data_IF_496195881941
#
_entry.id   IF_496195881941
#
_cell.length_a   1.000
_cell.length_b   1.000
_cell.length_c   1.000
_cell.angle_alpha   90.00
_cell.angle_beta   90.00
_cell.angle_gamma   90.00
#
_symmetry.space_group_name_H-M   'P 1'
#
loop_
_entity.id
_entity.type
_entity.pdbx_description
1 polymer ?
#
# COMPACT_ATOMS: atom_id res chain seq x y z
N UNK A 1 5.52 10.44 -13.69
CA UNK A 1 3.82 9.82 -13.25
C UNK A 1 3.79 11.19 -12.40
N UNK A 2 3.53 10.87 -11.52
CA UNK A 2 3.16 11.78 -10.22
C UNK A 2 3.36 13.31 -10.61
N UNK A 3 4.47 13.96 -11.14
CA UNK A 3 4.04 15.09 -11.86
C UNK A 3 3.44 15.68 -13.03
N UNK A 4 2.48 14.42 -14.09
CA UNK A 4 2.00 14.50 -15.46
C UNK A 4 0.21 14.59 -14.98
N UNK A 5 0.16 13.82 -13.54
CA UNK A 5 -1.11 13.59 -13.39
C UNK A 5 -1.51 14.31 -11.66
N UNK A 6 -0.34 15.05 -11.62
CA UNK A 6 -0.24 15.50 -9.82
C UNK A 6 -0.64 14.73 -8.86
N UNK A 7 -0.18 13.73 -9.10
CA UNK A 7 -0.18 11.86 -8.39
C UNK A 7 0.13 11.79 -7.11
N UNK A 8 -0.14 11.31 -5.64
CA UNK A 8 0.26 12.13 -4.70
C UNK A 8 0.73 10.78 -3.67
N UNK A 9 1.74 10.06 -3.81
CA UNK A 9 2.04 9.48 -3.24
C UNK A 9 1.93 9.09 -1.82
N UNK A 10 1.42 7.89 -1.48
CA UNK A 10 1.19 7.59 0.24
C UNK A 10 1.33 6.26 -0.01
N UNK A 11 2.59 6.02 0.85
CA UNK A 11 2.95 4.49 1.45
C UNK A 11 2.23 3.81 2.71
N UNK A 12 1.66 3.13 1.74
CA UNK A 12 0.57 2.26 2.89
C UNK A 12 1.30 1.58 3.99
N UNK A 13 2.68 0.62 3.92
CA UNK A 13 3.36 0.33 4.60
C UNK A 13 3.66 1.25 5.97
N UNK A 14 3.99 2.34 5.80
CA UNK A 14 4.55 3.75 6.45
C UNK A 14 3.11 3.70 7.64
N UNK A 15 2.37 4.18 6.72
CA UNK A 15 0.98 4.80 7.60
C UNK A 15 0.12 3.18 8.70
N UNK A 16 0.57 2.02 8.09
CA UNK A 16 0.38 0.97 9.03
C UNK A 16 1.06 0.79 10.05
N UNK A 17 2.43 0.83 9.66
CA UNK A 17 3.41 0.79 11.07
C UNK A 17 3.70 1.61 11.41
N UNK A 18 3.08 3.13 11.34
CA UNK A 18 3.02 3.94 12.53
C UNK A 18 2.09 4.04 13.65
N UNK A 19 1.04 3.29 13.16
CA UNK A 19 -0.34 3.12 14.32
C UNK A 19 -0.12 1.86 14.68
N UNK A 20 0.53 0.76 14.04
CA UNK A 20 1.37 -0.51 14.72
C UNK A 20 2.68 0.16 16.00
N UNK A 21 3.06 0.43 15.99
CA UNK A 21 4.12 0.93 16.74
C UNK A 21 3.54 1.87 17.58
N UNK A 22 2.63 3.00 17.39
CA UNK A 22 2.54 3.55 19.01
C UNK A 22 1.71 2.58 19.56
N UNK A 23 0.46 1.46 19.22
CA UNK A 23 -0.34 0.91 19.97
C UNK A 23 1.19 -0.06 20.62
N UNK A 24 1.75 -0.57 20.34
CA UNK A 24 3.34 -1.33 20.93
C UNK A 24 3.80 -0.64 21.77
N UNK A 25 4.16 0.76 21.33
CA UNK A 25 4.88 1.63 22.49
C UNK A 25 4.17 2.27 23.57
N UNK A 26 2.76 2.14 23.29
CA UNK A 26 1.55 2.57 24.81
C UNK A 26 2.04 1.49 25.85
N UNK A 27 2.50 0.22 25.46
CA UNK A 27 2.55 -0.49 26.65
C UNK A 27 3.76 -1.00 27.10
N UNK A 28 4.38 -1.43 28.32
CA UNK A 28 5.63 -1.54 28.33
C UNK A 28 6.26 -3.41 27.75
N UNK A 29 4.61 -4.25 27.31
CA UNK A 29 5.07 -5.34 26.38
C UNK A 29 3.39 -5.54 26.13
N UNK A 30 3.68 -5.98 24.91
CA UNK A 30 4.97 -6.55 24.31
C UNK A 30 5.76 -5.50 23.78
N UNK A 31 7.35 -6.00 23.54
CA UNK A 31 8.45 -4.71 22.93
C UNK A 31 8.21 -5.09 21.98
N UNK A 32 8.72 -4.36 20.73
CA UNK A 32 9.24 -4.69 19.33
C UNK A 32 9.43 -5.50 18.99
N UNK A 33 10.77 -6.49 20.13
CA UNK A 33 11.79 -7.20 19.43
C UNK A 33 10.65 -8.33 19.29
N UNK A 34 9.53 -8.75 20.47
CA UNK A 34 8.56 -9.31 20.73
C UNK A 34 7.38 -9.83 19.29
N UNK A 35 7.14 -8.66 19.01
CA UNK A 35 6.15 -8.22 17.75
C UNK A 35 6.86 -8.78 16.39
N UNK A 36 8.17 -8.16 16.08
CA UNK A 36 9.16 -8.98 15.06
C UNK A 36 9.51 -10.53 15.38
N UNK A 37 9.49 -10.79 16.33
CA UNK A 37 9.24 -12.58 16.55
C UNK A 37 7.86 -13.12 16.12
N UNK A 38 6.71 -12.03 16.81
CA UNK A 38 5.65 -12.82 16.33
C UNK A 38 5.09 -12.90 15.05
N UNK A 39 5.68 -11.48 13.84
CA UNK A 39 5.32 -11.89 12.94
C UNK A 39 5.98 -12.86 11.81
N UNK A 40 7.03 -13.38 12.18
CA UNK A 40 8.13 -14.73 11.48
C UNK A 40 7.30 -16.16 12.50
N UNK A 41 6.17 -16.18 13.37
CA UNK A 41 5.90 -17.22 14.07
C UNK A 41 4.82 -17.93 13.62
N UNK A 42 4.63 -19.36 13.24
CA UNK A 42 3.96 -20.52 12.52
C UNK A 42 2.67 -19.73 13.10
N UNK A 43 2.14 -19.78 11.34
CA UNK A 43 0.03 -19.59 11.93
C UNK A 43 0.21 -20.69 12.99
N UNK A 44 -1.22 -19.83 13.81
CA UNK A 44 -1.91 -20.40 14.84
C UNK A 44 -1.16 -20.62 16.45
N UNK A 45 0.03 -20.06 16.12
CA UNK A 45 0.88 -20.02 17.29
C UNK A 45 0.41 -18.58 18.72
N UNK A 46 0.47 -18.39 19.89
CA UNK A 46 -0.09 -17.66 20.26
C UNK A 46 0.76 -16.71 20.13
N UNK A 47 1.94 -15.85 19.29
CA UNK A 47 2.83 -14.96 19.25
C UNK A 47 1.82 -14.49 18.05
N UNK A 48 1.63 -15.54 17.00
CA UNK A 48 0.62 -14.95 15.74
C UNK A 48 -0.89 -14.40 16.08
N UNK A 49 -1.28 -15.33 16.82
CA UNK A 49 -2.55 -14.80 17.16
C UNK A 49 -2.48 -13.31 18.04
N UNK A 50 -1.55 -13.22 19.01
CA UNK A 50 -1.68 -11.91 19.53
C UNK A 50 -1.40 -10.64 18.98
N UNK A 51 0.09 -10.94 17.93
CA UNK A 51 0.22 -9.99 17.07
C UNK A 51 -1.09 -10.02 15.95
N UNK A 52 -2.19 -10.69 15.92
CA UNK A 52 -3.14 -10.41 14.38
C UNK A 52 -4.28 -9.47 15.26
N UNK A 53 -4.77 -9.35 16.28
CA UNK A 53 -4.89 -8.60 17.38
C UNK A 53 -4.64 -7.09 17.48
N UNK A 54 -3.34 -6.81 17.43
CA UNK A 54 -2.30 -5.35 16.87
C UNK A 54 -2.24 -4.88 15.32
N UNK A 55 -2.33 -6.39 14.64
CA UNK A 55 -2.25 -5.70 13.42
C UNK A 55 -4.04 -5.15 13.10
N UNK A 56 -4.65 -5.83 13.79
CA UNK A 56 -6.52 -5.31 13.01
C UNK A 56 -6.82 -4.08 13.49
N UNK A 57 -5.93 -3.98 15.43
CA UNK A 57 -6.40 -2.59 15.26
C UNK A 57 -5.49 -1.45 14.48
N UNK A 58 -4.54 -1.74 14.30
CA UNK A 58 -3.52 -0.42 13.91
C UNK A 58 -4.19 -0.73 12.25
N UNK A 59 -5.37 -1.47 11.60
CA UNK A 59 -5.46 -1.22 10.45
C UNK A 59 -6.70 -0.49 10.56
N UNK A 60 -7.79 -0.41 11.70
CA UNK A 60 -9.05 0.19 11.89
C UNK A 60 -8.36 1.81 11.98
N UNK A 61 -6.98 1.95 12.52
CA UNK A 61 -6.84 3.76 12.88
C UNK A 61 -6.12 4.01 11.46
N UNK A 62 -5.33 3.10 11.11
CA UNK A 62 -4.95 3.54 9.51
C UNK A 62 -6.22 3.40 8.12
N UNK A 63 -7.22 2.84 8.50
CA UNK A 63 -8.04 2.84 7.14
C UNK A 63 -8.93 4.15 7.59
N UNK A 64 -9.22 4.90 8.45
CA UNK A 64 -10.01 6.12 7.94
C UNK A 64 -8.92 7.37 7.23
N UNK A 65 -7.54 7.59 7.99
CA UNK A 65 -6.53 8.35 7.41
C UNK A 65 -6.26 8.13 5.84
N UNK A 66 -5.99 7.22 5.37
CA UNK A 66 -5.75 6.33 4.17
C UNK A 66 -6.97 6.64 3.29
N UNK A 67 -8.47 6.93 3.58
CA UNK A 67 -9.54 6.90 3.36
C UNK A 67 -9.99 8.45 2.97
N UNK A 68 -9.44 9.39 3.72
CA UNK A 68 -9.46 10.92 3.36
C UNK A 68 -8.64 11.31 3.15
N UNK A 69 -7.28 9.78 2.33
CA UNK A 69 -6.43 10.97 1.57
C UNK A 69 -7.12 10.70 -0.46
N UNK A 70 -8.58 10.48 -0.66
CA UNK A 70 -9.27 10.00 -1.67
C UNK A 70 -10.29 11.10 -1.28
N UNK A 71 -9.65 12.08 -2.59
CA UNK A 71 -10.62 13.84 -3.14
C UNK A 71 -10.85 13.51 -4.28
N UNK A 72 -12.05 13.94 -4.75
CA UNK A 72 -12.42 14.24 -6.18
C UNK A 72 -11.81 15.60 -5.88
N UNK A 73 -11.58 16.99 -5.57
CA UNK A 73 -10.94 17.92 -5.68
C UNK A 73 -9.24 18.39 -5.84
N UNK A 74 -8.80 17.08 -5.57
CA UNK A 74 -7.42 16.90 -5.14
C UNK A 74 -6.91 15.81 -6.69
N UNK A 75 -5.41 15.53 -7.11
CA UNK A 75 -4.86 14.97 -7.64
C UNK A 75 -5.31 13.28 -7.35
N UNK A 76 -4.92 12.45 -7.80
CA UNK A 76 -5.22 11.10 -7.61
C UNK A 76 -4.26 10.69 -7.13
N UNK A 77 -4.42 9.91 -5.99
CA UNK A 77 -3.75 9.07 -5.18
C UNK A 77 -2.61 7.95 -5.18
N UNK A 78 -1.66 8.21 -5.68
CA UNK A 78 -0.67 6.71 -5.77
C UNK A 78 -0.51 6.11 -4.60
N UNK A 79 -0.87 4.67 -4.57
CA UNK A 79 -0.75 3.57 -3.41
C UNK A 79 0.81 3.01 -3.57
N UNK A 80 1.50 2.90 -3.00
CA UNK A 80 3.11 2.11 -2.80
C UNK A 80 3.23 1.58 -1.54
N UNK A 81 3.92 0.36 -1.62
CA UNK A 81 4.44 -0.78 -0.23
C UNK A 81 3.50 -1.19 -0.08
N UNK A 82 2.20 -1.39 -0.75
CA UNK A 82 0.81 -2.27 -0.56
C UNK A 82 0.71 -3.27 -0.01
N UNK A 83 2.05 -4.42 -0.19
CA UNK A 83 2.31 -5.11 0.38
C UNK A 83 1.65 -5.90 1.34
N UNK A 84 1.71 -4.91 2.36
CA UNK A 84 0.90 -5.07 4.08
C UNK A 84 0.03 -5.51 3.98
N UNK A 85 -0.95 -4.54 3.00
CA UNK A 85 -2.47 -5.68 2.92
C UNK A 85 -2.79 -6.45 2.54
N UNK A 86 -1.86 -7.72 1.44
CA UNK A 86 -1.93 -9.10 1.11
C UNK A 86 -1.19 -9.91 2.80
N UNK A 87 -0.02 -9.09 2.84
CA UNK A 87 0.68 -10.18 4.18
C UNK A 87 -0.49 -9.92 5.28
N UNK A 88 -1.02 -9.15 5.44
CA UNK A 88 -1.88 -9.07 7.12
C UNK A 88 -3.49 -9.40 7.09
N UNK A 89 -3.84 -9.71 5.68
CA UNK A 89 -5.04 -10.35 5.14
C UNK A 89 -6.05 -9.32 4.97
N UNK A 90 -5.70 -7.49 5.12
CA UNK A 90 -6.33 -6.38 4.82
C UNK A 90 -6.50 -6.39 3.14
N UNK A 91 -6.64 -7.32 2.29
CA UNK A 91 -7.04 -6.77 1.11
C UNK A 91 -8.23 -6.29 0.76
N UNK A 92 -9.30 -6.24 1.72
CA UNK A 92 -10.65 -6.10 1.29
C UNK A 92 -10.69 -4.68 1.29
N UNK A 93 -9.92 -3.44 2.28
CA UNK A 93 -10.05 -2.21 2.49
C UNK A 93 -9.16 -2.10 1.07
N UNK A 94 -8.04 -2.51 0.74
CA UNK A 94 -8.27 -1.87 -0.77
C UNK A 94 -9.20 -1.61 -1.76
N UNK A 95 -10.13 -2.82 -1.77
CA UNK A 95 -11.27 -2.93 -2.65
C UNK A 95 -12.35 -1.55 -2.29
N UNK A 96 -12.49 -1.98 -0.93
CA UNK A 96 -13.59 -0.69 -0.49
C UNK A 96 -13.27 0.26 -1.13
N UNK A 97 -11.81 0.96 -0.95
CA UNK A 97 -11.03 2.06 -1.68
C UNK A 97 -11.36 2.15 -2.83
N UNK A 98 -11.18 0.81 -3.50
CA UNK A 98 -11.18 1.15 -5.27
C UNK A 98 -12.62 1.37 -5.71
N UNK A 99 -13.66 0.69 -4.88
CA UNK A 99 -15.00 1.00 -5.18
C UNK A 99 -14.97 2.30 -4.99
N UNK A 100 -14.98 3.15 -4.04
CA UNK A 100 -15.32 4.56 -3.52
C UNK A 100 -14.64 4.75 -4.74
N UNK A 101 -13.33 5.49 -5.20
CA UNK A 101 -12.74 5.88 -6.45
C UNK A 101 -13.25 5.74 -7.66
N UNK A 102 -13.85 4.54 -8.26
CA UNK A 102 -14.54 4.28 -8.90
C UNK A 102 -15.71 5.05 -9.04
N UNK A 103 -16.75 5.42 -7.48
CA UNK A 103 -17.51 5.80 -7.64
C UNK A 103 -17.63 7.50 -7.24
N UNK A 104 -16.17 8.36 -7.80
CA UNK A 104 -16.28 9.23 -8.23
C UNK A 104 -15.39 10.14 -6.42
N UNK A 105 -15.43 9.20 -5.85
CA UNK A 105 -14.41 9.66 -4.54
C UNK A 105 -13.15 10.38 -4.25
N UNK A 106 -12.36 10.01 -6.04
CA UNK A 106 -11.35 10.97 -6.29
C UNK A 106 -10.49 9.60 -6.92
N UNK A 107 -9.46 10.19 -7.65
CA UNK A 107 -8.06 8.89 -8.55
C UNK A 107 -7.82 8.19 -7.65
N UNK A 108 -7.51 7.07 -7.89
CA UNK A 108 -6.31 5.88 -7.08
C UNK A 108 -5.67 5.06 -8.01
N UNK A 109 -4.27 4.88 -7.78
CA UNK A 109 -3.27 3.77 -8.43
C UNK A 109 -2.87 3.57 -7.38
N UNK A 110 -2.04 1.91 -7.37
CA UNK A 110 -1.87 0.79 -6.74
C UNK A 110 -0.57 0.53 -7.31
N UNK A 111 1.03 0.74 -7.05
CA UNK A 111 1.84 0.61 -7.49
C UNK A 111 2.05 -1.08 -7.09
N UNK A 112 2.17 -2.43 -8.25
CA UNK A 112 2.42 -3.94 -7.75
C UNK A 112 3.83 -3.89 -8.44
N UNK A 113 4.38 -4.09 -7.67
CA UNK A 113 6.07 -4.65 -8.00
C UNK A 113 5.70 -6.14 -8.42
N UNK A 114 6.46 -5.98 -9.85
CA UNK A 114 5.90 -7.49 -10.35
C UNK A 114 7.44 -7.63 -11.20
N UNK A 115 7.98 -9.06 -11.40
CA UNK A 115 8.95 -9.26 -12.57
C UNK A 115 8.54 -9.55 -13.98
N UNK A 116 6.89 -9.98 -14.26
CA UNK A 116 6.60 -10.22 -15.31
C UNK A 116 5.33 -9.19 -15.51
N UNK A 117 5.83 -7.62 -16.64
CA UNK A 117 4.48 -7.54 -16.46
C UNK A 117 3.40 -8.00 -17.53
N UNK A 118 3.51 -8.79 -18.07
CA UNK A 118 2.18 -10.39 -18.68
C UNK A 118 1.63 -10.65 -17.53
N UNK A 119 1.61 -10.86 -16.15
CA UNK A 119 1.09 -11.38 -15.81
C UNK A 119 0.18 -10.62 -14.17
N UNK A 120 -0.96 -11.21 -14.25
CA UNK A 120 -2.14 -10.51 -13.42
C UNK A 120 -0.92 -9.61 -11.95
N UNK A 121 -1.26 -8.55 -12.16
CA UNK A 121 -0.96 -7.32 -10.89
C UNK A 121 -1.31 -8.73 -9.29
N UNK A 122 0.04 -8.34 -8.42
CA UNK A 122 -0.28 -9.30 -7.51
C UNK A 122 0.46 -7.91 -5.95
N UNK A 123 0.12 -8.18 -4.97
CA UNK A 123 0.93 -7.85 -3.73
C UNK A 123 0.95 -9.00 -2.42
N UNK A 124 2.14 -9.23 -2.53
CA UNK A 124 2.43 -10.44 -1.43
C UNK A 124 1.72 -12.12 -1.84
N UNK A 125 1.66 -11.97 -3.54
CA UNK A 125 0.99 -13.25 -4.17
C UNK A 125 -0.09 -13.25 -4.14
N UNK A 126 -1.11 -12.35 -3.37
CA UNK A 126 -2.18 -12.19 -3.36
C UNK A 126 -2.65 -11.14 -5.02
N UNK A 127 -3.36 -11.80 -5.72
CA UNK A 127 -3.85 -10.76 -7.33
C UNK A 127 -4.75 -10.07 -6.65
N UNK A 128 -4.16 -8.54 -7.33
CA UNK A 128 -5.14 -7.51 -7.10
C UNK A 128 -6.22 -7.73 -7.37
N UNK A 129 -7.46 -7.14 -7.52
CA UNK A 129 -8.88 -7.47 -8.66
C UNK A 129 -8.66 -5.93 -9.31
N UNK A 130 -8.57 -6.09 -10.85
CA UNK A 130 -8.59 -4.92 -11.75
C UNK A 130 -9.68 -5.17 -12.79
N UNK A 131 -9.97 -4.37 -13.10
CA UNK A 131 -11.06 -4.95 -14.36
C UNK A 131 -10.30 -4.51 -15.63
N UNK A 132 -11.27 -5.24 -16.99
CA UNK A 132 -10.31 -4.73 -18.14
C UNK A 132 -10.25 -3.92 -18.56
N UNK A 133 -8.29 -3.47 -19.06
CA UNK A 133 -7.94 -1.89 -19.64
C UNK A 133 -7.65 -1.38 -18.18
N UNK A 134 -7.88 -1.59 -16.56
CA UNK A 134 -7.70 -0.84 -15.20
C UNK A 134 -6.26 -1.21 -14.90
N UNK A 135 -5.66 -1.78 -15.77
CA UNK A 135 -3.82 -1.92 -15.61
C UNK A 135 -2.92 -1.69 -16.33
N UNK A 136 -1.42 -1.17 -16.48
CA UNK A 136 -0.79 -0.94 -17.40
C UNK A 136 0.59 -1.56 -17.15
N UNK A 137 1.48 -2.14 -17.13
CA UNK A 137 2.73 -2.18 -16.71
C UNK A 137 3.76 -1.18 -17.45
N UNK A 138 4.56 -0.82 -16.23
CA UNK A 138 5.50 0.52 -16.55
C UNK A 138 6.67 0.05 -16.90
N UNK A 139 7.34 0.28 -17.91
CA UNK A 139 8.29 -0.12 -18.99
C UNK A 139 9.71 0.12 -17.88
N UNK A 140 10.40 -0.55 -18.04
CA UNK A 140 11.93 0.18 -17.59
C UNK A 140 12.65 0.89 -17.57
N UNK A 141 12.51 1.58 -18.90
CA UNK A 141 12.82 2.97 -19.33
C UNK A 141 12.36 4.09 -18.16
N UNK A 142 11.29 3.80 -17.13
CA UNK A 142 10.72 4.90 -16.45
C UNK A 142 11.01 4.20 -15.29
N UNK A 143 11.48 3.08 -14.73
CA UNK A 143 12.18 2.32 -12.89
C UNK A 143 13.57 2.89 -13.09
N UNK A 144 14.35 3.23 -14.32
CA UNK A 144 15.95 3.49 -14.13
C UNK A 144 15.84 5.24 -14.41
N UNK A 145 14.51 5.88 -14.30
CA UNK A 145 14.56 7.50 -13.60
C UNK A 145 15.35 8.41 -15.40
N UNK A 146 15.26 7.76 -16.47
CA UNK A 146 16.09 8.34 -17.45
C UNK A 146 14.64 9.01 -18.30
N UNK A 147 13.78 9.74 -17.40
CA UNK A 147 13.21 10.76 -18.04
C UNK A 147 13.74 11.98 -17.19
N UNK A 148 14.41 11.86 -16.64
CA UNK A 148 15.17 13.54 -15.69
C UNK A 148 16.51 14.07 -16.75
N UNK A 149 16.47 13.41 -17.98
CA UNK A 149 18.01 13.36 -18.87
C UNK A 149 17.55 14.72 -20.55
N UNK A 150 16.15 14.62 -20.26
CA UNK A 150 15.70 15.64 -22.01
C UNK A 150 15.45 17.19 -21.41
N UNK A 151 15.75 17.83 -20.12
CA UNK A 151 16.05 18.84 -20.17
C UNK A 151 17.77 19.44 -20.08
N UNK A 152 17.95 19.31 -20.80
CA UNK A 152 19.25 19.61 -20.87
C UNK A 152 20.47 20.13 -22.16
N UNK A 153 19.30 21.23 -22.49
CA UNK A 153 20.59 22.07 -23.57
C UNK A 153 20.95 21.53 -25.24
N UNK A 154 20.16 22.41 -26.48
CA UNK A 154 21.31 22.74 -27.58
C UNK A 154 21.70 24.13 -27.13
N UNK A 155 22.72 24.47 -27.49
CA UNK A 155 23.40 25.53 -28.04
C UNK A 155 23.04 26.87 -28.91
#
# INVERSE_FOLDING_TARGET
MARRFDARPVNVAARFLDHLHALVDAHPKPTRETVVGADIAPPGSRGAIKLGEYVERAWQLAAPELRAELSAEAGPVLLHDAAVLARHRAMDRLYERADAARSGAGGMWVLCPMEDPALLPKLDGAVVRVGDNEWIGLPDAWVVNAHRSAAGSPS
#
